data_IF_998741260294
#
_entry.id   IF_998741260294
#
_cell.length_a   1.000
_cell.length_b   1.000
_cell.length_c   1.000
_cell.angle_alpha   90.00
_cell.angle_beta   90.00
_cell.angle_gamma   90.00
#
_symmetry.space_group_name_H-M   'P 1'
#
loop_
_entity.id
_entity.type
_entity.pdbx_description
1 polymer ?
#
# COMPACT_ATOMS: atom_id res chain seq x y z
N UNK A 1 -19.27 1.43 -3.93
CA UNK A 1 -17.90 2.32 -4.05
C UNK A 1 -18.03 2.36 -2.49
N UNK A 2 -16.43 2.12 -1.63
CA UNK A 2 -16.39 2.47 -0.44
C UNK A 2 -16.34 3.95 -0.30
N UNK A 3 -16.39 4.09 0.99
CA UNK A 3 -15.88 5.46 1.34
C UNK A 3 -14.46 5.63 1.02
N UNK A 4 -13.77 4.58 1.61
CA UNK A 4 -12.49 4.62 1.10
C UNK A 4 -12.03 4.47 -0.86
N UNK A 5 -12.80 4.08 -1.63
CA UNK A 5 -12.36 4.11 -2.76
C UNK A 5 -12.72 5.53 -3.29
N UNK A 6 -13.18 6.27 -2.41
CA UNK A 6 -13.61 7.89 -3.30
C UNK A 6 -12.21 8.55 -2.37
N UNK A 7 -12.04 8.53 -1.66
CA UNK A 7 -11.14 9.21 -0.53
C UNK A 7 -9.76 8.66 -1.43
N UNK A 8 -9.21 8.44 -1.27
CA UNK A 8 -8.22 7.12 -2.47
C UNK A 8 -7.68 7.57 -3.90
N UNK A 9 -9.09 7.87 -4.85
CA UNK A 9 -8.96 8.69 -6.14
C UNK A 9 -8.73 10.13 -6.01
N UNK A 10 -9.71 10.79 -4.35
CA UNK A 10 -9.69 12.04 -4.02
C UNK A 10 -7.66 12.50 -4.25
N UNK A 11 -7.08 12.24 -3.40
CA UNK A 11 -5.55 11.93 -2.95
C UNK A 11 -5.19 12.00 -3.65
N UNK A 12 -5.38 10.87 -5.24
CA UNK A 12 -4.13 10.53 -6.49
C UNK A 12 -4.73 12.07 -7.08
N UNK A 13 -5.85 12.49 -7.23
CA UNK A 13 -5.71 13.80 -7.86
C UNK A 13 -5.39 14.92 -7.12
N UNK A 14 -6.25 15.33 -6.29
CA UNK A 14 -5.01 16.23 -5.45
C UNK A 14 -3.74 16.26 -5.48
N UNK A 15 -3.09 15.69 -5.42
CA UNK A 15 -1.48 14.87 -5.57
C UNK A 15 -0.72 14.82 -7.08
N UNK A 16 -1.78 15.00 -7.89
CA UNK A 16 -1.61 15.18 -9.45
C UNK A 16 -1.38 16.73 -9.43
N UNK A 17 -2.51 17.19 -9.17
CA UNK A 17 -2.48 18.29 -9.22
C UNK A 17 -1.61 19.39 -8.69
N UNK A 18 -1.60 19.19 -7.52
CA UNK A 18 -0.06 19.71 -6.84
C UNK A 18 1.20 19.20 -7.23
N UNK A 19 1.08 18.76 -8.30
CA UNK A 19 2.16 17.68 -8.90
C UNK A 19 2.80 18.74 -10.24
N UNK A 20 1.46 19.24 -11.21
CA UNK A 20 1.43 19.79 -12.02
C UNK A 20 1.48 20.67 -11.94
N UNK A 21 1.42 21.66 -10.93
CA UNK A 21 1.29 23.24 -10.17
C UNK A 21 3.13 23.69 -10.15
N UNK A 22 3.53 22.35 -9.22
CA UNK A 22 4.82 22.71 -8.58
C UNK A 22 5.64 22.86 -10.30
N UNK A 23 5.38 21.76 -11.41
CA UNK A 23 6.26 21.17 -12.64
C UNK A 23 6.28 22.82 -13.09
N UNK A 24 4.90 22.96 -13.33
CA UNK A 24 4.53 24.30 -14.37
C UNK A 24 5.05 25.38 -13.77
N UNK A 25 5.32 25.77 -12.08
CA UNK A 25 5.73 26.78 -11.38
C UNK A 25 7.39 26.50 -12.06
N UNK A 26 7.99 25.51 -12.00
CA UNK A 26 9.66 25.16 -12.30
C UNK A 26 9.64 25.91 -13.71
N UNK A 27 8.71 25.43 -14.70
CA UNK A 27 8.99 25.36 -16.09
C UNK A 27 8.65 26.73 -15.92
N UNK A 28 7.73 27.48 -16.06
CA UNK A 28 7.73 29.12 -16.38
C UNK A 28 9.05 29.69 -15.75
N UNK A 29 9.54 29.51 -14.00
CA UNK A 29 10.47 29.87 -13.47
C UNK A 29 11.98 29.93 -14.63
N UNK A 30 11.86 29.11 -15.53
CA UNK A 30 13.16 28.69 -16.23
C UNK A 30 13.48 29.56 -17.42
N UNK A 31 12.02 29.45 -18.67
CA UNK A 31 11.97 29.49 -19.86
C UNK A 31 11.32 31.28 -20.10
N UNK A 32 10.58 31.55 -19.15
CA UNK A 32 10.22 32.94 -19.03
C UNK A 32 10.73 33.88 -18.07
N UNK A 33 12.45 33.98 -18.06
CA UNK A 33 12.64 34.55 -16.90
C UNK A 33 13.13 36.26 -17.12
N UNK A 34 12.84 36.54 -17.92
CA UNK A 34 12.58 37.99 -18.69
C UNK A 34 11.37 38.45 -18.90
N UNK A 35 10.18 37.57 -18.03
CA UNK A 35 8.56 39.19 -17.87
C UNK A 35 9.21 39.00 -16.73
N UNK A 36 8.10 40.22 -16.62
CA UNK A 36 7.96 41.05 -14.89
C UNK A 36 6.75 40.20 -14.37
N UNK A 37 5.71 39.65 -14.87
CA UNK A 37 4.80 38.79 -14.05
C UNK A 37 5.39 37.24 -13.86
N UNK A 38 6.59 36.98 -14.64
CA UNK A 38 7.13 35.30 -13.88
C UNK A 38 7.19 35.25 -12.45
N UNK A 39 7.28 36.26 -11.51
CA UNK A 39 7.60 35.60 -10.31
C UNK A 39 6.03 35.90 -9.49
N UNK A 40 5.26 36.74 -10.17
CA UNK A 40 3.33 36.62 -9.06
C UNK A 40 2.74 34.97 -9.73
N UNK A 41 3.11 34.90 -10.91
CA UNK A 41 2.77 32.93 -11.68
C UNK A 41 3.45 32.38 -10.39
N UNK A 42 5.02 32.32 -10.85
CA UNK A 42 5.48 31.05 -9.95
C UNK A 42 5.36 31.29 -8.25
N UNK A 43 5.20 32.18 -7.92
CA UNK A 43 4.54 32.50 -6.37
C UNK A 43 2.90 31.93 -6.30
N UNK A 44 1.89 32.37 -6.79
CA UNK A 44 0.58 31.49 -6.82
C UNK A 44 0.87 29.91 -7.43
N UNK A 45 1.62 29.25 -8.19
CA UNK A 45 1.60 28.39 -8.95
C UNK A 45 2.03 27.39 -7.48
N UNK A 46 3.44 28.23 -6.81
CA UNK A 46 4.24 27.11 -5.82
C UNK A 46 3.44 27.42 -4.18
N UNK A 47 2.31 28.44 -4.34
CA UNK A 47 1.41 28.14 -3.13
C UNK A 47 0.06 27.39 -3.10
N UNK A 48 -0.42 27.34 -4.75
CA UNK A 48 -1.51 26.57 -4.86
C UNK A 48 -0.83 24.72 -4.51
N UNK A 49 0.35 24.59 -5.54
CA UNK A 49 0.73 23.20 -5.19
C UNK A 49 1.13 22.87 -3.65
N UNK A 50 1.55 23.97 -2.64
CA UNK A 50 1.85 23.77 -1.75
C UNK A 50 0.54 23.24 -0.71
N UNK A 51 -0.86 24.16 -1.14
CA UNK A 51 -2.18 23.96 -0.15
C UNK A 51 -2.52 22.65 -0.82
N UNK A 52 -3.04 22.32 -2.16
CA UNK A 52 -3.37 20.92 -2.53
C UNK A 52 -2.73 19.86 -2.22
N UNK A 53 -1.51 20.11 -2.14
CA UNK A 53 -0.77 18.95 -1.61
C UNK A 53 -0.37 18.40 -0.17
N UNK A 54 -1.03 19.18 0.62
CA UNK A 54 -0.84 19.39 1.96
C UNK A 54 -2.78 18.70 2.22
N UNK A 55 -3.21 19.33 1.59
CA UNK A 55 -4.87 18.76 1.77
C UNK A 55 -4.57 17.40 1.36
N UNK A 56 -3.56 16.88 0.06
CA UNK A 56 -3.80 15.31 0.17
C UNK A 56 -3.38 14.97 0.37
N UNK A 57 -2.35 15.12 1.34
CA UNK A 57 -1.16 14.45 2.62
C UNK A 57 -2.61 14.40 4.56
N UNK A 58 -3.19 15.30 4.64
CA UNK A 58 -4.58 15.00 5.33
C UNK A 58 -5.12 14.10 5.15
N UNK A 59 -5.87 13.82 3.69
CA UNK A 59 -6.40 13.16 3.52
C UNK A 59 -5.82 11.30 3.38
N UNK A 60 -4.74 11.87 2.82
CA UNK A 60 -3.83 10.30 2.90
C UNK A 60 -3.47 9.60 4.57
N UNK A 61 -3.71 10.73 5.23
CA UNK A 61 -3.42 10.40 6.84
C UNK A 61 -4.80 9.82 7.17
N UNK A 62 -6.18 10.05 6.73
CA UNK A 62 -7.31 9.48 7.19
C UNK A 62 -7.36 8.28 6.27
N UNK A 63 -7.32 8.15 5.04
CA UNK A 63 -7.20 6.94 4.72
C UNK A 63 -6.43 5.75 5.43
N UNK A 64 -4.92 6.16 5.93
CA UNK A 64 -4.49 5.13 6.84
C UNK A 64 -5.00 4.97 8.21
N UNK A 65 -5.94 6.03 8.46
CA UNK A 65 -6.09 5.96 10.09
C UNK A 65 -7.67 4.63 9.59
N UNK A 66 -7.96 4.92 8.96
CA UNK A 66 -9.14 3.84 8.34
C UNK A 66 -9.13 2.52 8.21
N UNK A 67 -7.64 2.48 7.31
CA UNK A 67 -7.46 1.11 6.75
C UNK A 67 -6.76 -0.08 7.62
N UNK A 68 -5.89 0.95 7.89
CA UNK A 68 -4.77 -0.23 8.86
C UNK A 68 -4.38 0.69 10.49
N UNK A 69 -4.56 1.77 10.33
CA UNK A 69 -3.53 2.48 11.77
C UNK A 69 -2.35 2.40 11.21
N UNK A 70 -1.59 1.76 10.85
CA UNK A 70 0.04 1.81 10.98
C UNK A 70 0.39 2.93 9.93
N UNK A 71 0.78 3.88 10.62
CA UNK A 71 1.39 5.14 9.60
C UNK A 71 3.33 4.79 9.42
N UNK A 72 3.64 5.32 7.97
CA UNK A 72 4.92 4.96 8.35
C UNK A 72 5.23 3.80 7.93
N UNK A 73 4.24 2.99 7.62
CA UNK A 73 5.32 1.15 7.48
C UNK A 73 5.75 0.98 6.04
N UNK A 74 5.38 1.89 5.38
CA UNK A 74 5.71 1.52 3.82
C UNK A 74 6.63 2.73 2.88
N UNK A 75 7.48 2.75 2.54
CA UNK A 75 8.68 3.43 1.50
C UNK A 75 7.80 4.26 1.03
N UNK A 76 6.06 4.56 0.19
CA UNK A 76 5.48 5.19 -0.16
C UNK A 76 5.09 6.48 1.03
N UNK A 77 4.44 5.70 2.36
CA UNK A 77 4.58 6.88 3.01
C UNK A 77 5.84 8.09 3.73
N UNK A 78 6.74 7.09 3.82
CA UNK A 78 7.78 7.51 4.18
C UNK A 78 8.39 8.89 3.51
N UNK A 79 8.53 8.57 2.22
CA UNK A 79 8.62 8.89 0.97
C UNK A 79 7.75 9.84 0.72
N UNK A 80 6.24 10.36 1.14
CA UNK A 80 5.41 10.82 0.57
C UNK A 80 5.40 12.41 2.40
N UNK A 81 5.82 11.32 3.88
CA UNK A 81 6.05 12.34 4.45
C UNK A 81 7.16 13.68 4.55
N UNK A 82 8.39 12.66 4.26
CA UNK A 82 9.56 13.93 3.81
C UNK A 82 8.74 14.85 2.38
N UNK A 83 8.58 14.78 1.65
CA UNK A 83 8.20 15.44 0.22
C UNK A 83 6.79 16.31 1.17
N UNK A 84 6.39 15.72 1.72
CA UNK A 84 5.31 16.98 2.09
C UNK A 84 5.89 17.85 2.67
N UNK A 85 6.59 18.01 3.86
CA UNK A 85 7.53 19.26 4.70
C UNK A 85 8.30 19.66 3.79
N UNK A 86 9.24 19.27 2.87
CA UNK A 86 9.40 20.08 1.08
C UNK A 86 8.77 21.11 0.50
N UNK A 87 7.52 20.44 0.07
CA UNK A 87 6.43 20.79 -0.33
C UNK A 87 6.07 22.38 0.69
N UNK A 88 6.08 21.98 1.89
CA UNK A 88 5.96 23.56 2.49
C UNK A 88 7.28 24.63 2.99
N UNK A 89 8.21 23.75 3.07
CA UNK A 89 9.78 24.60 3.22
C UNK A 89 10.04 25.24 2.21
N UNK A 90 9.64 24.81 1.00
CA UNK A 90 10.60 25.20 -0.60
C UNK A 90 9.78 26.40 -1.15
N UNK A 91 8.49 26.65 -0.68
CA UNK A 91 7.68 28.11 -0.93
C UNK A 91 7.84 29.00 -0.17
N UNK A 92 7.79 28.61 1.36
CA UNK A 92 8.26 29.53 2.74
C UNK A 92 9.65 30.32 2.50
N UNK A 93 10.92 29.31 2.03
CA UNK A 93 12.25 30.00 1.62
C UNK A 93 12.12 31.05 0.57
N UNK A 94 11.49 30.54 -0.35
CA UNK A 94 11.04 31.40 -1.66
C UNK A 94 10.62 32.50 -1.22
N UNK A 95 9.54 32.56 -0.02
CA UNK A 95 8.81 33.95 0.64
C UNK A 95 10.22 34.86 1.40
N UNK A 96 11.14 33.92 2.12
CA UNK A 96 12.35 34.60 2.83
C UNK A 96 13.06 35.17 1.97
N UNK A 97 13.33 35.14 0.88
CA UNK A 97 14.48 35.65 -0.09
C UNK A 97 14.13 37.48 -0.06
N UNK A 98 12.37 37.59 -0.24
CA UNK A 98 12.74 39.24 -0.20
C UNK A 98 13.23 40.20 0.89
N UNK A 99 13.15 39.09 2.20
CA UNK A 99 13.82 39.76 3.89
C UNK A 99 15.12 39.50 3.50
N UNK A 100 15.63 38.77 3.13
CA UNK A 100 17.40 38.44 3.70
C UNK A 100 18.19 39.11 3.17
N UNK A 101 19.12 39.83 3.76
CA UNK A 101 20.65 40.05 3.20
C UNK A 101 21.75 38.90 2.36
N UNK A 102 21.42 37.78 2.46
CA UNK A 102 22.04 37.01 2.15
C UNK A 102 21.19 36.30 0.32
N UNK A 103 20.80 36.89 -0.33
CA UNK A 103 19.80 37.29 -1.36
C UNK A 103 20.37 36.10 -2.58
N UNK A 104 21.53 35.87 -2.57
CA UNK A 104 22.68 34.98 -3.54
C UNK A 104 22.57 33.78 -2.75
N UNK A 105 22.77 33.23 -1.39
CA UNK A 105 22.81 31.99 -1.15
C UNK A 105 21.28 31.50 -1.04
N UNK A 106 20.25 32.24 -0.68
CA UNK A 106 18.96 31.77 -0.34
C UNK A 106 17.98 31.59 -1.57
N UNK A 107 18.61 32.39 -3.08
CA UNK A 107 18.05 32.18 -3.79
C UNK A 107 18.23 30.09 -4.72
N UNK A 108 19.94 30.12 -4.39
CA UNK A 108 20.57 28.80 -4.65
C UNK A 108 19.70 27.43 -3.96
N UNK A 109 19.57 28.14 -2.71
CA UNK A 109 19.09 27.25 -1.61
C UNK A 109 17.65 26.78 -2.13
N UNK A 110 16.96 27.85 -2.12
CA UNK A 110 15.69 27.30 -2.74
C UNK A 110 15.70 26.84 -4.03
N UNK A 111 16.53 26.77 -5.22
CA UNK A 111 16.29 26.53 -6.53
C UNK A 111 17.13 24.91 -6.15
N UNK A 112 17.80 24.69 -5.28
CA UNK A 112 18.17 23.28 -5.42
C UNK A 112 17.36 22.70 -4.20
N UNK A 113 16.46 23.08 -3.51
CA UNK A 113 15.24 22.54 -2.61
C UNK A 113 14.50 22.60 -3.91
N UNK A 114 13.67 23.26 -4.74
CA UNK A 114 12.50 23.10 -5.75
C UNK A 114 13.13 21.96 -6.59
N UNK A 115 14.26 21.54 -6.64
CA UNK A 115 14.28 20.32 -8.05
C UNK A 115 14.60 19.23 -7.01
N UNK A 116 14.98 18.92 -6.06
CA UNK A 116 15.11 18.05 -5.02
C UNK A 116 13.86 17.56 -4.62
N UNK A 117 13.04 18.58 -4.39
CA UNK A 117 11.42 18.58 -4.02
C UNK A 117 10.74 17.78 -5.39
N UNK A 118 10.78 18.53 -6.46
CA UNK A 118 10.29 17.62 -7.77
C UNK A 118 10.62 16.47 -7.83
N UNK A 119 12.24 15.85 -7.57
CA UNK A 119 12.55 14.75 -8.21
C UNK A 119 12.36 13.71 -7.31
N UNK A 120 12.07 13.99 -5.48
CA UNK A 120 11.18 13.28 -4.76
C UNK A 120 9.69 12.94 -5.13
N UNK A 121 9.20 14.19 -5.17
CA UNK A 121 7.83 14.49 -5.61
C UNK A 121 7.32 12.95 -6.28
N UNK A 122 7.98 13.02 -7.58
CA UNK A 122 8.14 11.97 -8.72
C UNK A 122 7.98 10.45 -8.45
N UNK A 123 9.54 10.65 -7.50
CA UNK A 123 9.42 9.33 -7.03
C UNK A 123 8.18 8.43 -5.82
N UNK A 124 7.93 9.41 -5.53
CA UNK A 124 6.76 9.19 -4.34
C UNK A 124 5.62 8.87 -5.12
N UNK A 125 4.84 9.31 -6.29
CA UNK A 125 4.05 9.06 -6.62
C UNK A 125 3.84 7.50 -7.64
N UNK A 126 5.95 7.45 -8.27
CA UNK A 126 6.14 6.51 -8.88
C UNK A 126 5.45 5.34 -7.54
N UNK A 127 6.09 5.32 -6.33
CA UNK A 127 6.25 4.21 -5.43
C UNK A 127 4.30 3.85 -5.10
N UNK A 128 3.89 5.47 -5.55
CA UNK A 128 2.45 5.22 -4.83
C UNK A 128 1.90 4.61 -5.63
N UNK A 129 2.13 4.56 -7.11
CA UNK A 129 1.11 4.14 -8.19
C UNK A 129 1.84 2.13 -8.16
N UNK A 130 2.83 1.93 -8.05
CA UNK A 130 3.80 1.05 -7.94
C UNK A 130 2.73 -0.03 -6.81
N UNK A 131 2.65 1.09 -5.73
CA UNK A 131 1.99 0.61 -3.96
C UNK A 131 0.98 0.15 -4.17
N UNK A 132 0.13 0.86 -5.30
CA UNK A 132 -1.45 0.53 -5.32
C UNK A 132 -1.46 -0.15 -6.65
N UNK A 133 -0.68 -1.28 -7.21
CA UNK A 133 -0.82 -2.24 -8.24
C UNK A 133 -0.96 -1.76 -9.58
N UNK A 134 -1.12 -0.77 -9.98
CA UNK A 134 -1.67 0.27 -11.14
C UNK A 134 0.21 -0.13 -12.13
N UNK A 135 0.69 0.45 -11.19
CA UNK A 135 1.64 0.14 -12.32
C UNK A 135 2.75 -1.63 -11.95
N UNK A 136 2.59 -2.61 -12.65
CA UNK A 136 3.09 -3.40 -12.34
C UNK A 136 4.81 -3.38 -13.19
N UNK A 137 5.86 -3.96 -12.71
CA UNK A 137 6.74 -4.67 -13.00
C UNK A 137 6.44 -6.02 -13.32
N UNK A 138 7.13 -6.51 -14.73
CA UNK A 138 7.18 -7.24 -15.33
C UNK A 138 8.20 -8.72 -14.33
N UNK A 139 7.21 -9.27 -13.26
CA UNK A 139 7.95 -10.60 -12.75
C UNK A 139 8.77 -11.00 -13.53
N UNK A 140 9.80 -11.17 -12.83
CA UNK A 140 10.61 -12.16 -13.36
C UNK A 140 10.32 -13.26 -12.85
N UNK A 141 9.96 -14.28 -13.85
CA UNK A 141 9.22 -15.47 -13.86
C UNK A 141 10.53 -16.28 -12.84
N UNK A 142 9.86 -16.43 -11.42
CA UNK A 142 10.44 -17.49 -10.36
C UNK A 142 9.89 -18.79 -11.05
N UNK A 143 11.09 -19.65 -12.29
CA UNK A 143 11.40 -20.86 -12.07
C UNK A 143 10.35 -21.86 -11.23
N UNK A 144 9.34 -22.25 -11.97
CA UNK A 144 8.45 -23.23 -11.76
C UNK A 144 9.47 -24.52 -10.85
N UNK A 145 9.20 -24.36 -9.33
CA UNK A 145 9.41 -25.84 -8.66
C UNK A 145 8.22 -26.26 -8.60
N UNK A 146 8.17 -27.29 -9.58
CA UNK A 146 7.26 -28.22 -9.61
C UNK A 146 8.31 -29.24 -8.76
N UNK A 147 8.06 -29.78 -7.47
CA UNK A 147 8.16 -31.38 -7.37
C UNK A 147 7.33 -32.08 -7.57
N UNK A 148 8.20 -32.43 -8.28
CA UNK A 148 7.34 -34.08 -8.69
C UNK A 148 7.56 -35.27 -7.85
N UNK A 149 6.40 -36.27 -7.51
CA UNK A 149 6.59 -37.81 -6.86
C UNK A 149 7.87 -38.05 -6.38
N UNK A 150 6.85 -38.56 -5.05
CA UNK A 150 8.13 -39.78 -4.67
C UNK A 150 6.63 -40.85 -4.01
N UNK A 151 6.71 -41.67 -4.85
CA UNK A 151 5.20 -43.09 -4.70
C UNK A 151 5.50 -43.87 -3.04
N UNK A 152 4.55 -43.97 -2.30
CA UNK A 152 3.84 -45.19 -1.88
C UNK A 152 5.33 -45.99 -0.61
N UNK A 153 5.38 -46.24 0.48
CA UNK A 153 5.41 -47.86 1.17
C UNK A 153 4.39 -47.77 2.06
N UNK A 154 3.93 -48.72 1.94
CA UNK A 154 2.75 -49.86 2.65
C UNK A 154 3.71 -50.43 3.69
N UNK A 155 3.13 -50.16 4.91
CA UNK A 155 3.70 -50.99 6.27
C UNK A 155 2.73 -51.24 7.20
N UNK A 156 2.20 -52.20 7.37
CA UNK A 156 1.18 -52.49 8.26
C UNK A 156 1.59 -53.15 9.83
N UNK A 157 1.30 -52.56 10.76
CA UNK A 157 0.36 -53.63 11.80
C UNK A 157 1.37 -52.79 13.36
N UNK A 158 0.04 -52.92 14.20
CA UNK A 158 -0.22 -52.71 15.75
C UNK A 158 -0.07 -52.31 16.57
N UNK A 159 -1.05 -52.03 17.40
CA UNK A 159 -0.48 -51.29 18.77
C UNK A 159 -1.44 -50.01 19.31
N UNK A 160 -2.50 -50.15 20.17
CA UNK A 160 -3.15 -49.35 20.95
C UNK A 160 -2.53 -48.94 22.04
N UNK A 161 -2.23 -47.53 22.72
CA UNK A 161 -2.41 -47.20 23.56
C UNK A 161 -3.30 -45.70 23.58
N UNK A 162 -4.28 -45.00 24.61
CA UNK A 162 -4.91 -43.61 24.82
C UNK A 162 -3.78 -43.11 25.07
N UNK A 163 -4.21 -41.88 24.75
CA UNK A 163 -3.84 -40.60 25.34
C UNK A 163 -4.11 -39.67 24.27
N UNK A 164 -5.36 -38.47 24.72
CA UNK A 164 -5.46 -37.26 24.24
C UNK A 164 -4.52 -36.52 23.25
N UNK A 165 -4.01 -36.77 22.60
CA UNK A 165 -3.76 -35.52 21.23
C UNK A 165 -4.28 -35.34 20.46
N UNK A 166 -4.22 -33.62 20.03
CA UNK A 166 -4.76 -33.43 19.38
C UNK A 166 -4.77 -33.37 18.10
N UNK A 167 -5.60 -33.84 17.29
CA UNK A 167 -6.22 -34.19 15.72
C UNK A 167 -5.04 -34.02 15.16
N UNK A 168 -4.05 -34.55 14.81
CA UNK A 168 -3.22 -35.14 14.12
C UNK A 168 -3.92 -34.24 12.69
N UNK A 169 -3.68 -33.37 11.91
CA UNK A 169 -4.37 -32.76 11.04
C UNK A 169 -3.83 -33.37 10.02
N UNK A 170 -4.77 -34.06 9.40
CA UNK A 170 -4.77 -34.73 8.17
C UNK A 170 -4.64 -34.04 7.38
N UNK A 171 -3.76 -33.03 6.33
CA UNK A 171 -4.27 -32.55 5.64
C UNK A 171 -3.12 -32.39 4.53
N UNK A 172 -2.76 -34.27 4.92
CA UNK A 172 -1.02 -33.85 4.10
C UNK A 172 -1.37 -34.14 2.45
N UNK A 173 -2.30 -34.09 1.74
CA UNK A 173 -2.51 -34.41 0.46
C UNK A 173 -2.26 -32.93 -0.56
N UNK A 174 -2.90 -31.84 -0.05
CA UNK A 174 -3.03 -30.44 -0.64
C UNK A 174 -2.30 -29.20 -0.05
N UNK A 175 -1.09 -29.14 -0.47
CA UNK A 175 -0.01 -27.76 0.72
C UNK A 175 0.23 -26.51 -0.45
N UNK A 176 0.47 -25.87 -0.11
CA UNK A 176 1.06 -24.74 -0.73
C UNK A 176 2.24 -24.28 0.17
N UNK A 177 3.37 -23.81 0.19
CA UNK A 177 4.28 -23.06 1.71
C UNK A 177 4.76 -21.85 0.04
N UNK A 178 4.64 -20.58 1.05
CA UNK A 178 4.83 -19.40 0.09
C UNK A 178 6.04 -19.12 1.48
N UNK A 179 7.20 -18.48 1.11
CA UNK A 179 8.31 -17.84 2.27
C UNK A 179 7.63 -18.81 3.34
N UNK A 180 7.65 -18.88 4.50
CA UNK A 180 7.49 -18.98 5.65
C UNK A 180 5.71 -19.65 6.26
N UNK A 181 4.66 -19.03 5.53
CA UNK A 181 3.30 -19.40 5.09
C UNK A 181 3.40 -20.66 4.49
N UNK A 182 2.16 -21.58 5.46
CA UNK A 182 2.02 -22.91 4.81
C UNK A 182 0.33 -22.97 5.26
N UNK A 183 -0.20 -23.19 3.91
CA UNK A 183 -1.70 -23.64 3.83
C UNK A 183 -1.67 -25.12 3.64
N UNK A 184 -2.42 -25.71 3.75
CA UNK A 184 -2.89 -27.28 3.70
C UNK A 184 -4.46 -26.68 3.72
N UNK A 185 -5.46 -28.11 2.40
CA UNK A 185 -6.28 -27.69 2.64
C UNK A 185 -7.19 -29.15 2.44
N UNK A 186 -7.83 -29.61 2.68
CA UNK A 186 -8.68 -30.86 1.94
C UNK A 186 -10.57 -30.62 1.48
N UNK A 187 -10.80 -31.14 0.45
CA UNK A 187 -12.72 -30.60 0.30
C UNK A 187 -12.97 -31.91 0.74
N UNK A 188 -14.05 -31.64 1.57
CA UNK A 188 -15.01 -32.10 2.45
C UNK A 188 -16.07 -32.32 2.07
N UNK A 189 -17.07 -33.32 1.51
CA UNK A 189 -18.52 -32.84 0.57
C UNK A 189 -18.64 -31.40 -0.71
N UNK A 190 -19.25 -30.50 -0.40
CA UNK A 190 -19.09 -29.64 -0.52
C UNK A 190 -18.44 -27.98 -0.07
N UNK A 191 -17.76 -28.45 1.06
CA UNK A 191 -16.93 -27.44 1.82
C UNK A 191 -15.34 -27.65 1.68
N UNK A 192 -14.75 -26.41 1.60
CA UNK A 192 -13.63 -26.55 1.69
C UNK A 192 -12.88 -26.28 3.35
N UNK A 193 -12.17 -27.40 3.70
CA UNK A 193 -11.14 -26.96 5.62
C UNK A 193 -10.08 -27.24 5.07
N UNK A 194 -9.50 -25.73 5.77
CA UNK A 194 -8.31 -25.49 5.40
C UNK A 194 -7.56 -25.30 6.65
N UNK A 195 -6.01 -25.12 6.82
CA UNK A 195 -5.34 -25.37 7.90
C UNK A 195 -4.41 -24.07 7.34
N UNK A 196 -4.13 -22.54 8.05
CA UNK A 196 -3.55 -21.89 7.64
C UNK A 196 -2.50 -21.77 8.29
N UNK A 197 -1.29 -21.40 8.59
CA UNK A 197 -0.27 -21.66 9.35
C UNK A 197 1.21 -20.38 9.27
N UNK A 198 1.56 -19.62 9.81
CA UNK A 198 2.19 -18.47 9.61
C UNK A 198 3.22 -18.17 11.17
N UNK A 199 4.94 -17.77 10.85
CA UNK A 199 5.74 -17.43 12.19
C UNK A 199 4.59 -16.23 12.58
N UNK A 200 4.47 -15.33 11.86
CA UNK A 200 4.23 -13.71 12.52
C UNK A 200 2.84 -14.09 13.50
N UNK A 201 2.94 -13.12 14.48
CA UNK A 201 1.96 -12.81 15.81
C UNK A 201 1.06 -11.93 15.34
N UNK A 202 1.08 -11.17 13.96
CA UNK A 202 -0.31 -10.56 13.88
C UNK A 202 -1.44 -11.16 13.51
N UNK A 203 -2.41 -10.69 12.14
CA UNK A 203 -3.00 -11.32 11.44
C UNK A 203 -2.07 -12.23 10.17
N UNK A 204 -2.70 -13.35 9.83
CA UNK A 204 -2.40 -14.65 8.97
C UNK A 204 -4.21 -14.34 7.65
N UNK A 205 -3.85 -14.70 6.31
CA UNK A 205 -5.01 -14.64 5.43
C UNK A 205 -4.94 -15.21 4.52
N UNK A 206 -5.80 -15.62 4.10
CA UNK A 206 -5.52 -16.17 2.83
C UNK A 206 -6.71 -15.22 1.78
N UNK A 207 -6.11 -15.20 0.28
CA UNK A 207 -7.33 -14.81 -1.12
C UNK A 207 -7.61 -16.17 -1.57
N UNK A 208 -8.90 -15.97 -2.34
CA UNK A 208 -9.37 -16.76 -3.25
C UNK A 208 -9.55 -16.20 -4.69
N UNK A 209 -9.40 -16.40 -5.72
CA UNK A 209 -10.07 -16.66 -7.10
C UNK A 209 -9.54 -14.96 -7.00
N UNK A 210 -8.63 -14.28 -6.83
CA UNK A 210 -8.22 -12.80 -7.46
C UNK A 210 -8.57 -12.45 -8.87
N UNK A 211 -9.24 -11.52 -9.17
CA UNK A 211 -8.72 -10.51 -10.37
C UNK A 211 -7.83 -9.80 -11.24
N UNK A 212 -7.43 -9.17 -9.71
CA UNK A 212 -6.19 -8.47 -9.96
C UNK A 212 -5.34 -7.72 -8.26
N UNK A 213 -4.61 -8.66 -7.69
CA UNK A 213 -3.78 -8.14 -6.63
C UNK A 213 -4.80 -8.67 -5.71
N UNK A 214 -5.08 -7.86 -4.76
CA UNK A 214 -6.48 -8.47 -3.93
C UNK A 214 -8.00 -8.11 -4.70
N UNK A 215 -7.89 -7.26 -5.36
CA UNK A 215 -9.55 -7.07 -5.62
C UNK A 215 -10.13 -8.00 -6.79
N UNK A 216 -11.39 -8.13 -6.24
CA UNK A 216 -11.83 -9.35 -6.51
C UNK A 216 -11.85 -10.78 -5.73
N UNK A 217 -10.68 -10.67 -4.89
CA UNK A 217 -10.32 -11.99 -4.24
C UNK A 217 -11.23 -11.97 -2.95
N UNK A 218 -11.95 -12.96 -2.42
CA UNK A 218 -12.70 -13.85 -1.43
C UNK A 218 -11.70 -14.35 -0.04
N UNK A 219 -11.78 -13.32 0.45
CA UNK A 219 -10.78 -13.51 1.98
C UNK A 219 -11.34 -14.21 3.33
N UNK A 220 -10.36 -15.16 3.58
CA UNK A 220 -10.46 -15.40 4.78
C UNK A 220 -9.22 -14.78 5.88
N UNK A 221 -9.77 -14.39 7.01
CA UNK A 221 -8.64 -13.46 7.69
C UNK A 221 -8.37 -14.19 9.04
N UNK A 222 -7.75 -14.62 9.78
CA UNK A 222 -7.81 -15.20 11.09
C UNK A 222 -6.57 -14.11 12.07
N UNK A 223 -6.65 -13.49 12.55
CA UNK A 223 -5.66 -12.75 14.11
C UNK A 223 -6.23 -13.07 15.60
N UNK A 224 -5.24 -12.98 16.61
CA UNK A 224 -5.79 -12.71 17.94
C UNK A 224 -5.44 -11.66 18.32
N UNK A 225 -6.35 -11.36 19.14
CA UNK A 225 -6.83 -10.18 19.75
C UNK A 225 -6.96 -10.39 21.25
N UNK A 226 -6.61 -9.66 22.70
CA UNK A 226 -6.76 -10.15 23.56
C UNK A 226 -6.85 -11.81 24.39
N UNK A 227 -5.90 -12.35 23.48
CA UNK A 227 -5.61 -13.77 24.02
C UNK A 227 -7.17 -14.52 23.30
N UNK A 228 -7.72 -13.89 22.65
CA UNK A 228 -8.90 -14.95 21.65
C UNK A 228 -8.30 -14.85 20.28
N UNK A 229 -9.06 -15.96 19.51
CA UNK A 229 -8.50 -16.03 18.28
C UNK A 229 -10.11 -15.75 17.37
N UNK A 230 -9.97 -14.93 16.34
CA UNK A 230 -10.98 -14.48 15.51
C UNK A 230 -10.98 -14.69 14.27
N UNK A 231 -11.92 -14.90 13.46
CA UNK A 231 -11.17 -15.38 11.95
C UNK A 231 -12.78 -14.57 11.58
N UNK A 232 -12.69 -13.69 10.21
CA UNK A 232 -13.08 -12.50 9.43
C UNK A 232 -13.29 -13.21 7.57
N UNK A 233 -14.40 -13.00 7.08
CA UNK A 233 -15.04 -13.03 6.00
C UNK A 233 -14.70 -11.80 5.48
N UNK A 234 -13.86 -11.59 4.46
CA UNK A 234 -13.29 -9.96 3.67
C UNK A 234 -13.32 -10.78 2.55
N UNK A 235 -14.17 -9.20 1.45
CA UNK A 235 -13.88 -9.26 -0.16
C UNK A 235 -12.52 -8.03 -0.29
N UNK A 236 -12.03 -8.27 -1.72
CA UNK A 236 -11.22 -7.73 -1.92
C UNK A 236 -11.88 -6.54 -3.13
N UNK A 237 -11.66 -5.55 -1.99
CA UNK A 237 -12.48 -3.76 -2.68
C UNK A 237 -12.09 -3.14 -3.57
N UNK A 238 -10.69 -3.51 -3.49
CA UNK A 238 -9.78 -2.84 -4.22
C UNK A 238 -8.65 -3.58 -5.10
N UNK A 239 -7.18 -3.17 -5.64
CA UNK A 239 -5.99 -3.50 -5.94
C UNK A 239 -5.81 -3.73 -4.55
N UNK A 240 -5.42 -3.14 -3.22
CA UNK A 240 -5.14 -3.37 -2.12
C UNK A 240 -5.48 -3.06 -1.09
N UNK A 241 -7.04 -3.52 -1.23
CA UNK A 241 -7.74 -2.97 -0.21
C UNK A 241 -8.31 -3.85 -0.04
N UNK A 242 -9.59 -4.46 1.36
CA UNK A 242 -10.16 -5.75 1.35
C UNK A 242 -11.26 -4.75 2.62
N UNK A 243 -12.64 -5.07 2.36
CA UNK A 243 -13.67 -4.70 3.50
C UNK A 243 -14.39 -6.15 4.48
N UNK A 244 -14.67 -6.22 4.90
CA UNK A 244 -15.56 -7.51 5.61
C UNK A 244 -16.88 -7.08 4.75
N UNK A 245 -17.40 -8.31 4.32
CA UNK A 245 -18.42 -8.91 3.33
C UNK A 245 -19.49 -7.89 4.18
N UNK A 246 -19.85 -8.27 5.67
CA UNK A 246 -21.13 -7.57 6.21
C UNK A 246 -21.50 -6.15 5.54
N UNK A 247 -19.95 -5.71 5.72
CA UNK A 247 -19.73 -4.00 5.21
C UNK A 247 -20.15 -3.81 4.09
N UNK A 248 -20.06 -4.42 3.02
CA UNK A 248 -20.59 -4.63 2.14
C UNK A 248 -22.06 -5.14 1.67
N UNK A 249 -22.69 -5.53 2.76
CA UNK A 249 -24.10 -5.89 2.25
C UNK A 249 -23.86 -7.66 1.82
N UNK A 250 -22.87 -8.22 1.91
CA UNK A 250 -22.68 -10.03 2.27
C UNK A 250 -22.98 -9.91 3.18
N UNK A 251 -22.78 -11.43 2.92
CA UNK A 251 -22.69 -12.47 4.36
C UNK A 251 -21.48 -12.68 5.00
N UNK A 252 -21.51 -13.51 6.09
CA UNK A 252 -20.50 -14.24 6.85
C UNK A 252 -20.34 -15.70 6.17
N UNK A 253 -19.53 -16.45 5.33
CA UNK A 253 -19.93 -17.85 4.75
C UNK A 253 -18.68 -18.47 4.93
N UNK A 254 -18.13 -18.35 5.97
CA UNK A 254 -16.98 -19.37 6.36
C UNK A 254 -17.53 -20.53 7.14
#
# INVERSE_FOLDING_TARGET
>A
MTSYDILWRIHAVLMSISFAALSSGIVISRFYFKKKWRYKIHKKLGITAGITGVTGLLLAFTIVQISSGAHLTSPHTILGAVTGLLLILTPLAGLQIRKTKKKKQMKLSHRTMGYITLILVTLTIISGLLFTGILRLPSRESASVVSEVVSEETVVSNGQTDQQAVSSSNFSKNQVQVGDMLFSWRIENDYLEGELKSPGKGWVAIGFNPENLMQGADFVIGYVEDGNVYIRDDYGSWYTSHDSDISMNGSEDI
#
